data_IF_332196085021
#
_entry.id   IF_332196085021
#
_cell.length_a   1.000
_cell.length_b   1.000
_cell.length_c   1.000
_cell.angle_alpha   90.00
_cell.angle_beta   90.00
_cell.angle_gamma   90.00
#
_symmetry.space_group_name_H-M   'P 1'
#
loop_
_entity.id
_entity.type
_entity.pdbx_description
1 polymer ?
#
# COMPACT_ATOMS: atom_id res chain seq x y z
N UNK A 1 -17.48 18.73 -38.24
CA UNK A 1 -17.62 18.49 -36.69
C UNK A 1 -17.16 16.93 -36.71
N UNK A 2 -15.84 16.53 -35.94
CA UNK A 2 -15.67 15.32 -35.85
C UNK A 2 -16.36 15.10 -33.98
N UNK A 3 -16.74 14.14 -33.64
CA UNK A 3 -17.01 13.88 -32.22
C UNK A 3 -15.64 13.36 -31.74
N UNK A 4 -15.38 14.42 -30.65
CA UNK A 4 -14.20 13.86 -29.36
C UNK A 4 -15.25 13.23 -28.48
N UNK A 5 -15.15 11.79 -29.29
CA UNK A 5 -15.12 10.49 -27.90
C UNK A 5 -14.54 11.18 -26.31
N UNK A 6 -15.81 11.23 -25.91
CA UNK A 6 -15.29 11.16 -24.61
C UNK A 6 -14.62 10.19 -23.67
N UNK A 7 -12.95 10.59 -23.78
CA UNK A 7 -11.48 9.78 -23.74
C UNK A 7 -11.73 9.52 -21.87
N UNK A 8 -11.67 8.24 -21.60
CA UNK A 8 -11.12 7.92 -20.25
C UNK A 8 -10.20 8.51 -19.52
N UNK A 9 -10.02 9.22 -18.88
CA UNK A 9 -9.22 10.08 -18.24
C UNK A 9 -8.24 9.42 -18.33
N UNK A 10 -7.94 8.15 -17.24
CA UNK A 10 -7.07 7.40 -16.99
C UNK A 10 -6.36 7.12 -17.84
N UNK A 11 -6.56 6.91 -19.57
CA UNK A 11 -5.83 6.26 -20.97
C UNK A 11 -4.71 7.18 -21.13
N UNK A 12 -4.89 8.72 -20.58
CA UNK A 12 -3.87 9.57 -21.28
C UNK A 12 -3.21 10.47 -19.77
N UNK A 13 -3.47 10.41 -18.58
CA UNK A 13 -3.22 10.31 -17.30
C UNK A 13 -2.13 10.54 -17.03
N UNK A 14 -1.10 11.55 -16.62
CA UNK A 14 0.43 11.16 -15.83
C UNK A 14 0.25 10.96 -14.62
N UNK A 15 0.92 9.52 -13.86
CA UNK A 15 0.74 9.62 -12.79
C UNK A 15 2.20 9.77 -12.26
N UNK A 16 2.26 10.24 -10.77
CA UNK A 16 3.66 10.40 -10.35
C UNK A 16 3.80 9.67 -8.67
N UNK A 17 4.55 8.62 -8.72
CA UNK A 17 4.41 7.89 -7.23
C UNK A 17 5.31 8.62 -6.64
N UNK A 18 4.62 8.29 -5.34
CA UNK A 18 4.96 8.51 -3.89
C UNK A 18 5.40 7.58 -3.12
N UNK A 19 6.42 7.81 -2.85
CA UNK A 19 6.85 6.66 -1.42
C UNK A 19 7.05 7.44 -0.36
N UNK A 20 5.79 7.40 0.40
CA UNK A 20 5.89 8.46 1.24
C UNK A 20 7.11 8.69 2.85
N UNK A 21 7.39 7.88 2.86
CA UNK A 21 8.70 7.58 3.88
C UNK A 21 9.46 8.58 3.64
N UNK A 22 10.24 8.52 1.94
CA UNK A 22 11.05 9.43 1.77
C UNK A 22 10.67 10.44 1.04
N UNK A 23 9.99 10.60 1.10
CA UNK A 23 8.98 12.24 -0.05
C UNK A 23 9.10 13.69 1.10
N UNK A 24 8.33 14.06 1.69
CA UNK A 24 8.89 14.87 2.90
C UNK A 24 8.44 14.23 4.54
N UNK A 25 9.23 14.79 5.43
CA UNK A 25 9.03 14.44 6.82
C UNK A 25 8.19 15.89 7.29
N UNK A 26 7.14 16.24 8.15
CA UNK A 26 6.55 17.18 8.06
C UNK A 26 6.64 17.46 10.10
N UNK A 27 6.82 16.14 10.76
CA UNK A 27 7.50 16.26 11.89
C UNK A 27 8.99 16.35 13.12
N UNK A 28 9.62 16.42 11.83
CA UNK A 28 11.18 15.87 11.92
C UNK A 28 11.57 14.75 12.72
N UNK A 29 10.73 13.71 12.42
CA UNK A 29 11.13 12.33 12.82
C UNK A 29 12.20 11.41 12.00
N UNK A 30 12.56 11.69 10.89
CA UNK A 30 13.52 11.19 10.07
C UNK A 30 12.75 10.94 8.91
N UNK A 31 11.17 10.41 9.22
CA UNK A 31 10.59 9.77 8.01
C UNK A 31 9.50 10.76 7.11
N UNK A 32 9.44 10.24 5.83
CA UNK A 32 8.14 11.21 5.12
C UNK A 32 6.72 10.47 5.33
N UNK A 33 5.62 11.62 5.62
CA UNK A 33 4.52 11.59 6.13
C UNK A 33 3.65 11.83 5.50
N UNK A 34 1.84 11.73 5.71
CA UNK A 34 0.89 11.55 4.78
C UNK A 34 0.54 13.35 4.76
N UNK A 35 1.19 14.20 5.88
CA UNK A 35 0.88 15.32 6.10
C UNK A 35 2.00 16.12 5.56
N UNK A 36 3.33 15.58 4.94
CA UNK A 36 4.22 15.90 4.11
C UNK A 36 3.34 16.07 2.87
N UNK A 37 3.02 14.83 2.46
CA UNK A 37 2.60 14.75 1.10
C UNK A 37 1.74 16.07 0.85
N UNK A 38 0.84 16.40 1.54
CA UNK A 38 0.22 17.08 1.69
C UNK A 38 0.70 19.10 1.56
N UNK A 39 1.63 18.94 2.70
CA UNK A 39 2.63 20.28 2.10
C UNK A 39 3.06 20.67 0.86
N UNK A 40 3.29 19.03 0.13
CA UNK A 40 3.97 19.72 -1.49
C UNK A 40 2.83 19.07 -2.38
N UNK A 41 1.46 19.42 -2.08
CA UNK A 41 0.35 19.20 -3.12
C UNK A 41 0.66 20.28 -4.35
N UNK A 42 0.96 21.47 -3.85
CA UNK A 42 1.12 22.78 -4.54
C UNK A 42 2.01 22.46 -5.67
N UNK A 43 3.24 21.60 -4.99
CA UNK A 43 4.28 21.19 -6.04
C UNK A 43 4.13 20.21 -6.96
N UNK A 44 3.20 19.10 -6.83
CA UNK A 44 2.55 18.10 -7.54
C UNK A 44 2.11 18.67 -8.31
N UNK A 45 0.96 19.56 -8.27
CA UNK A 45 0.34 20.24 -9.27
C UNK A 45 0.85 21.51 -10.15
N UNK A 46 2.17 22.24 -9.91
CA UNK A 46 2.61 22.73 -10.59
C UNK A 46 3.50 21.83 -11.95
N UNK A 47 3.88 20.30 -11.27
CA UNK A 47 4.49 19.78 -12.37
C UNK A 47 3.66 19.29 -13.44
N UNK A 48 2.54 19.39 -13.04
CA UNK A 48 1.03 18.88 -13.79
C UNK A 48 0.84 17.70 -14.22
N UNK A 49 0.88 16.53 -13.22
CA UNK A 49 0.51 15.73 -13.23
C UNK A 49 -1.19 15.12 -12.60
N UNK A 50 -1.94 14.30 -13.33
CA UNK A 50 -2.75 13.89 -13.00
C UNK A 50 -3.49 13.34 -11.46
N UNK A 51 -2.14 12.31 -11.21
CA UNK A 51 -2.35 11.48 -10.17
C UNK A 51 -1.47 11.50 -9.05
N UNK A 52 -1.76 10.84 -8.02
CA UNK A 52 -0.36 10.36 -7.29
C UNK A 52 -1.32 8.95 -7.15
N UNK A 53 0.21 8.49 -7.25
CA UNK A 53 -0.06 7.03 -7.12
C UNK A 53 0.98 6.54 -5.77
N UNK A 54 0.10 6.77 -4.17
CA UNK A 54 0.90 6.60 -3.33
C UNK A 54 1.19 4.67 -2.92
N UNK A 55 2.38 4.81 -2.53
CA UNK A 55 3.66 3.11 -2.06
C UNK A 55 2.55 3.42 -0.79
N UNK A 56 2.69 1.80 -0.64
CA UNK A 56 1.45 1.29 0.78
C UNK A 56 1.81 2.52 2.04
N UNK A 57 0.66 2.80 2.54
CA UNK A 57 0.59 3.60 3.96
C UNK A 57 0.30 2.56 5.10
N UNK A 58 -0.56 1.50 4.91
CA UNK A 58 -1.02 0.64 5.94
C UNK A 58 -0.41 0.22 6.61
N UNK A 59 -1.22 -0.15 8.29
CA UNK A 59 -0.36 -0.53 9.17
C UNK A 59 0.43 -1.96 8.67
N UNK A 60 1.68 -2.28 9.06
CA UNK A 60 2.83 -2.73 9.01
C UNK A 60 4.06 -2.78 9.73
N UNK A 61 4.62 -4.00 10.10
CA UNK A 61 5.91 -3.79 11.13
C UNK A 61 7.39 -3.70 10.44
N UNK A 62 6.79 -3.20 9.28
CA UNK A 62 7.74 -2.54 8.08
C UNK A 62 9.04 -3.67 7.72
N UNK A 63 8.55 -5.05 7.59
CA UNK A 63 10.00 -6.47 7.15
C UNK A 63 9.94 -5.74 5.63
N UNK A 64 8.67 -5.07 5.11
CA UNK A 64 9.19 -4.85 3.93
C UNK A 64 8.41 -3.57 3.56
N UNK A 65 9.17 -2.97 4.53
CA UNK A 65 8.63 -1.31 4.40
C UNK A 65 7.05 -0.86 4.01
N UNK A 66 6.06 -1.86 4.49
CA UNK A 66 4.84 -1.13 3.65
C UNK A 66 4.55 -2.38 3.33
N UNK A 67 5.08 -2.80 2.92
CA UNK A 67 4.23 -3.95 1.38
C UNK A 67 3.80 -5.66 2.58
N UNK A 68 4.32 -5.26 3.72
CA UNK A 68 4.04 -6.34 4.73
C UNK A 68 2.55 -6.44 5.42
N UNK A 69 1.78 -5.71 4.86
CA UNK A 69 0.50 -5.12 5.66
C UNK A 69 -0.31 -5.93 7.21
N UNK A 70 -0.09 -5.46 7.92
CA UNK A 70 -0.93 -5.93 9.20
C UNK A 70 -2.37 -5.77 9.13
N UNK A 71 -2.67 -4.59 9.00
CA UNK A 71 -4.44 -4.40 8.96
C UNK A 71 -4.92 -3.06 7.74
N UNK A 72 -5.42 -3.80 6.53
CA UNK A 72 -5.69 -2.59 5.65
C UNK A 72 -6.38 -1.92 5.78
N UNK A 73 -7.35 -1.71 7.01
CA UNK A 73 -8.25 -0.38 7.48
C UNK A 73 -7.45 0.76 8.13
N UNK A 74 -6.00 0.51 8.50
CA UNK A 74 -5.46 1.34 9.50
C UNK A 74 -4.31 2.51 8.75
N UNK A 75 -3.80 3.15 9.06
CA UNK A 75 -2.64 4.01 9.09
C UNK A 75 -1.53 3.31 9.95
N UNK A 76 -0.50 3.59 9.20
CA UNK A 76 0.68 2.83 9.85
C UNK A 76 1.33 4.19 11.05
N UNK A 77 1.70 4.48 11.67
CA UNK A 77 1.60 5.21 12.97
C UNK A 77 2.68 5.99 12.46
N UNK A 78 3.46 5.79 11.59
CA UNK A 78 5.00 7.16 11.38
C UNK A 78 4.23 7.75 10.30
N UNK A 79 3.32 7.54 9.37
CA UNK A 79 2.60 8.05 8.42
C UNK A 79 1.45 8.93 8.68
N UNK A 80 1.05 8.52 10.06
CA UNK A 80 -0.21 9.88 10.67
C UNK A 80 -1.53 8.02 10.72
N UNK A 81 -2.56 9.19 10.49
CA UNK A 81 -3.87 9.18 10.74
C UNK A 81 -4.50 8.85 9.82
N UNK A 82 -5.75 7.96 9.90
CA UNK A 82 -6.92 8.28 9.02
C UNK A 82 -7.74 9.51 8.64
N UNK A 83 -8.02 10.05 9.69
CA UNK A 83 -8.04 11.84 9.26
C UNK A 83 -7.07 12.46 8.62
N UNK A 84 -5.68 12.02 8.65
CA UNK A 84 -4.68 12.73 7.74
C UNK A 84 -4.66 12.02 6.13
N UNK A 85 -5.02 11.24 6.73
CA UNK A 85 -5.32 10.11 4.68
C UNK A 85 -6.64 11.04 4.57
N UNK A 86 -7.32 11.05 4.88
CA UNK A 86 -9.01 11.88 4.64
C UNK A 86 -8.81 13.28 4.04
N UNK A 87 -8.04 13.78 5.02
CA UNK A 87 -7.60 15.24 4.14
C UNK A 87 -6.74 15.49 3.29
N UNK A 88 -6.09 14.37 2.77
CA UNK A 88 -4.76 14.35 1.74
C UNK A 88 -5.48 14.19 0.68
N UNK A 89 -7.02 12.99 0.61
CA UNK A 89 -7.64 12.63 -0.33
C UNK A 89 -8.84 13.95 -0.61
N UNK A 90 -9.05 14.72 -0.01
CA UNK A 90 -9.95 15.85 -0.05
C UNK A 90 -9.15 16.89 -0.17
N UNK A 91 -7.96 17.45 -0.31
CA UNK A 91 -7.11 18.70 -0.82
C UNK A 91 -6.28 17.95 -2.10
N UNK A 92 -5.80 16.76 -2.33
CA UNK A 92 -5.74 16.22 -3.50
C UNK A 92 -6.98 16.30 -4.76
N UNK A 93 -8.08 16.29 -4.44
CA UNK A 93 -9.10 16.72 -5.19
C UNK A 93 -9.89 17.90 -5.51
N UNK A 94 -9.90 18.97 -4.22
CA UNK A 94 -9.87 20.39 -4.64
C UNK A 94 -8.83 20.44 -5.32
N UNK A 95 -7.62 20.00 -5.36
CA UNK A 95 -6.57 20.30 -6.44
C UNK A 95 -6.77 19.90 -8.33
N UNK A 96 -7.95 19.28 -8.16
CA UNK A 96 -8.13 18.38 -9.78
C UNK A 96 -7.36 17.46 -9.81
N UNK A 97 -6.21 16.83 -9.10
CA UNK A 97 -5.86 15.87 -9.20
C UNK A 97 -6.43 14.04 -8.87
N UNK A 98 -5.95 13.26 -9.26
CA UNK A 98 -6.68 12.00 -8.23
C UNK A 98 -5.57 11.37 -7.73
N UNK A 99 -6.04 10.06 -6.71
CA UNK A 99 -4.72 9.31 -5.71
C UNK A 99 -5.41 7.74 -6.35
N UNK A 100 -4.32 7.24 -6.30
CA UNK A 100 -4.19 5.94 -6.18
C UNK A 100 -3.80 5.36 -4.87
N UNK A 101 -4.12 4.38 -4.47
CA UNK A 101 -3.37 3.33 -3.44
C UNK A 101 -2.55 2.34 -3.99
N UNK A 102 -1.86 2.18 -4.20
CA UNK A 102 -1.05 0.88 -3.63
C UNK A 102 -1.89 -0.56 -2.62
N UNK A 103 -2.40 -1.40 -3.03
CA UNK A 103 -3.18 -2.48 -2.41
C UNK A 103 -2.77 -3.89 -2.46
N UNK A 104 -1.54 -4.32 -1.84
CA UNK A 104 -0.85 -5.68 -1.49
C UNK A 104 -1.82 -6.71 -0.92
N UNK A 105 -2.81 -7.05 -2.07
CA UNK A 105 -3.53 -8.50 -1.70
C UNK A 105 -2.91 -10.19 -1.91
N UNK A 106 -2.04 -10.16 -2.65
CA UNK A 106 -1.38 -11.27 -2.94
C UNK A 106 -0.70 -11.94 -1.16
N UNK A 107 -0.69 -10.93 -0.55
CA UNK A 107 0.19 -11.23 1.01
C UNK A 107 -0.13 -10.49 1.97
N UNK A 108 0.24 -10.95 3.32
CA UNK A 108 -0.17 -10.19 4.14
C UNK A 108 1.24 -10.54 5.27
N UNK A 109 1.28 -9.10 6.37
CA UNK A 109 2.22 -9.87 7.25
C UNK A 109 1.70 -10.67 7.71
N UNK A 110 2.52 -11.79 8.51
CA UNK A 110 2.75 -12.71 9.36
C UNK A 110 1.90 -12.37 10.81
N UNK A 111 2.32 -10.77 10.96
CA UNK A 111 1.12 -10.14 12.14
C UNK A 111 -0.28 -10.20 11.80
N UNK A 112 -0.41 -9.94 10.76
CA UNK A 112 -2.12 -9.66 10.09
C UNK A 112 -3.22 -11.27 10.74
N UNK A 113 -3.91 -10.10 11.77
CA UNK A 113 -5.21 -10.83 12.38
C UNK A 113 -5.58 -12.68 11.45
N UNK A 114 -5.69 -12.26 10.29
CA UNK A 114 -6.04 -13.23 9.40
C UNK A 114 -5.01 -14.26 9.54
N UNK A 115 -3.72 -14.43 9.56
CA UNK A 115 -2.73 -15.17 9.09
C UNK A 115 -2.24 -15.54 10.57
N UNK A 116 -2.34 -14.93 11.95
CA UNK A 116 -2.81 -15.50 13.06
C UNK A 116 -4.14 -16.90 13.60
N UNK A 117 -4.83 -16.23 12.69
CA UNK A 117 -5.81 -17.05 13.31
C UNK A 117 -5.57 -18.66 12.08
N UNK A 118 -5.17 -18.54 10.95
CA UNK A 118 -5.05 -19.48 9.96
C UNK A 118 -3.86 -20.04 10.16
N UNK A 119 -2.92 -19.92 10.98
CA UNK A 119 -1.75 -20.99 11.23
C UNK A 119 -1.96 -21.38 12.83
N UNK A 120 -3.36 -20.94 13.94
CA UNK A 120 -3.24 -21.49 14.99
C UNK A 120 -3.91 -22.69 14.98
N UNK A 121 -4.39 -23.06 13.79
CA UNK A 121 -5.10 -25.23 13.64
C UNK A 121 -5.36 -25.38 12.30
N UNK A 122 -5.11 -26.22 12.46
CA UNK A 122 -5.57 -27.42 10.61
C UNK A 122 -7.30 -26.93 10.83
N UNK A 123 -8.10 -26.96 12.02
CA UNK A 123 -9.80 -26.73 11.65
C UNK A 123 -9.65 -24.95 12.07
N UNK A 124 -8.73 -24.43 11.95
CA UNK A 124 -9.50 -22.60 11.59
C UNK A 124 -10.30 -22.24 10.50
N UNK A 125 -11.69 -21.75 10.79
CA UNK A 125 -12.26 -21.35 9.99
C UNK A 125 -11.60 -20.71 8.46
N UNK A 126 -10.43 -19.90 9.31
CA UNK A 126 -9.41 -18.93 7.77
C UNK A 126 -8.03 -19.77 7.44
N UNK A 127 -8.12 -21.53 7.95
CA UNK A 127 -7.13 -22.28 7.33
C UNK A 127 -6.36 -22.72 5.98
N UNK A 128 -7.66 -22.14 5.42
CA UNK A 128 -7.19 -22.24 3.40
C UNK A 128 -7.34 -20.93 3.05
N UNK A 129 -7.28 -20.21 4.31
CA UNK A 129 -7.12 -18.06 3.37
C UNK A 129 -5.43 -18.18 3.03
N UNK A 130 -4.80 -18.71 3.33
CA UNK A 130 -2.77 -19.18 3.22
C UNK A 130 -2.84 -20.32 2.37
N UNK A 131 -1.43 -20.48 2.30
CA UNK A 131 -0.99 -21.73 1.33
C UNK A 131 -0.51 -22.72 2.31
N UNK A 132 -1.01 -23.35 2.83
CA UNK A 132 -0.61 -24.53 3.90
C UNK A 132 -0.30 -25.83 2.57
N UNK A 133 1.24 -26.42 3.09
CA UNK A 133 0.93 -27.47 2.13
C UNK A 133 2.20 -28.88 3.27
N UNK A 134 1.75 -29.84 3.44
CA UNK A 134 2.47 -30.68 4.37
C UNK A 134 4.01 -30.71 3.25
N UNK A 135 4.80 -31.09 4.08
CA UNK A 135 6.45 -31.58 3.55
C UNK A 135 6.25 -32.73 3.07
N UNK A 136 7.19 -32.78 2.30
CA UNK A 136 7.58 -34.38 1.76
C UNK A 136 7.44 -35.32 2.66
N UNK A 137 7.65 -36.89 2.10
CA UNK A 137 7.66 -38.10 2.97
C UNK A 137 8.95 -38.05 3.74
N UNK A 138 10.40 -37.05 3.23
CA UNK A 138 12.02 -36.93 3.61
C UNK A 138 11.92 -35.87 4.35
N UNK A 139 10.98 -35.14 4.54
CA UNK A 139 11.14 -33.81 5.66
C UNK A 139 11.00 -32.86 4.74
N UNK A 140 11.69 -32.33 3.29
CA UNK A 140 11.54 -31.18 2.70
C UNK A 140 10.72 -30.27 2.38
N UNK A 141 11.20 -29.00 2.10
CA UNK A 141 10.14 -28.62 1.36
C UNK A 141 9.07 -29.18 0.19
N UNK A 142 7.36 -28.98 0.07
CA UNK A 142 6.83 -29.30 -1.04
C UNK A 142 7.33 -29.57 -2.69
N UNK A 143 7.90 -28.53 -2.61
CA UNK A 143 8.20 -28.11 -4.47
C UNK A 143 9.42 -27.46 -4.60
N UNK A 144 10.26 -26.35 -5.19
CA UNK A 144 10.85 -26.30 -5.52
C UNK A 144 11.16 -24.85 -5.64
N UNK A 145 9.49 -24.52 -5.46
CA UNK A 145 9.68 -22.95 -5.39
C UNK A 145 10.88 -21.98 -4.43
N UNK A 146 11.13 -21.08 -4.73
CA UNK A 146 12.18 -20.03 -4.07
C UNK A 146 11.62 -18.78 -3.51
N UNK A 147 11.78 -18.18 -2.60
CA UNK A 147 11.58 -16.90 -2.31
C UNK A 147 12.35 -16.30 -2.92
N UNK A 148 12.01 -14.59 -3.62
CA UNK A 148 12.89 -13.57 -4.28
C UNK A 148 13.25 -12.86 -3.32
N UNK A 149 13.38 -12.85 -1.87
CA UNK A 149 14.01 -12.36 -0.75
C UNK A 149 14.66 -13.53 0.49
N UNK A 150 14.99 -14.50 -0.75
CA UNK A 150 15.55 -15.73 0.26
C UNK A 150 15.61 -16.65 1.76
N UNK A 151 14.20 -15.72 1.76
CA UNK A 151 13.32 -16.40 3.03
C UNK A 151 13.83 -15.69 4.43
#
# INVERSE_FOLDING_TARGET
MTEIKDRQWWKEAVAYQVYPRSFNDSNNDGIGDLRGVIQKLDYLKELGIDVIWLSPMYASPNDDNGYDISDYHAIMKEFGTMEDFDELLDKVHQKGMKLILDLVVNHTSDEHPWFIESRSSKNSPKRDWYYWADPKDDGSEPNNWESIFNG
#
